data_IF_352179997369
#
_entry.id   IF_352179997369
#
_cell.length_a   1.000
_cell.length_b   1.000
_cell.length_c   1.000
_cell.angle_alpha   90.00
_cell.angle_beta   90.00
_cell.angle_gamma   90.00
#
_symmetry.space_group_name_H-M   'P 1'
#
loop_
_entity.id
_entity.type
_entity.pdbx_description
1 polymer ?
#
# COMPACT_ATOMS: atom_id res chain seq x y z
N UNK A 1 2.40 -19.73 -8.89
CA UNK A 1 2.01 -18.62 -9.63
C UNK A 1 1.75 -19.03 -10.85
N UNK A 2 0.55 -18.32 -11.43
CA UNK A 2 0.16 -18.40 -13.03
C UNK A 2 0.52 -17.68 -13.47
N UNK A 3 1.13 -17.61 -14.96
CA UNK A 3 1.92 -16.74 -16.49
C UNK A 3 0.49 -16.79 -17.44
N UNK A 4 0.60 -15.84 -18.35
CA UNK A 4 -0.03 -15.81 -19.37
C UNK A 4 1.22 -16.04 -20.34
N UNK A 5 0.97 -17.02 -21.20
CA UNK A 5 2.08 -17.02 -22.46
C UNK A 5 1.66 -16.42 -23.54
N UNK A 6 2.52 -14.79 -23.53
CA UNK A 6 2.27 -13.90 -24.82
C UNK A 6 1.74 -14.58 -25.85
N UNK A 7 2.24 -15.58 -26.51
CA UNK A 7 2.44 -16.20 -27.63
C UNK A 7 0.88 -17.16 -27.78
N UNK A 8 1.26 -18.21 -27.27
CA UNK A 8 -0.14 -18.89 -27.10
C UNK A 8 -1.72 -18.66 -26.25
N UNK A 9 -1.48 -17.20 -25.63
CA UNK A 9 -2.63 -16.50 -25.16
C UNK A 9 -3.09 -17.62 -24.01
N UNK A 10 -2.47 -19.17 -23.37
CA UNK A 10 -2.82 -19.93 -22.67
C UNK A 10 -2.12 -19.61 -21.25
N UNK A 11 -3.11 -19.84 -20.21
CA UNK A 11 -2.21 -19.61 -18.43
C UNK A 11 -1.05 -21.16 -18.52
N UNK A 12 0.00 -20.53 -17.99
CA UNK A 12 1.06 -21.64 -18.04
C UNK A 12 1.32 -21.53 -16.04
N UNK A 13 1.65 -22.58 -15.42
CA UNK A 13 1.77 -22.69 -14.10
C UNK A 13 3.73 -23.09 -13.55
N UNK A 14 3.80 -22.18 -12.59
CA UNK A 14 4.68 -21.95 -11.87
C UNK A 14 5.07 -21.82 -10.73
N UNK A 15 6.68 -22.94 -10.19
CA UNK A 15 6.69 -22.77 -8.59
C UNK A 15 8.42 -22.81 -8.85
N UNK A 16 8.81 -22.15 -7.49
CA UNK A 16 10.13 -21.38 -6.80
C UNK A 16 10.37 -21.24 -7.53
N UNK A 17 11.46 -21.41 -8.19
CA UNK A 17 12.92 -21.23 -9.32
C UNK A 17 12.78 -21.37 -10.50
N UNK A 18 11.74 -21.95 -10.86
CA UNK A 18 11.32 -22.13 -12.05
C UNK A 18 9.98 -21.28 -12.63
N UNK A 19 9.84 -20.00 -12.28
CA UNK A 19 9.72 -18.69 -12.51
C UNK A 19 10.15 -18.01 -13.78
N UNK A 20 9.50 -18.05 -14.85
CA UNK A 20 10.39 -17.49 -15.94
C UNK A 20 10.55 -15.61 -15.83
N UNK A 21 11.28 -14.76 -16.29
CA UNK A 21 11.06 -13.05 -16.65
C UNK A 21 9.33 -13.24 -17.07
N UNK A 22 8.71 -12.30 -16.14
CA UNK A 22 7.64 -11.82 -16.76
C UNK A 22 7.72 -10.21 -16.65
N UNK A 23 6.63 -9.81 -17.24
CA UNK A 23 6.09 -8.73 -17.00
C UNK A 23 4.90 -8.26 -16.31
N UNK A 24 4.37 -7.57 -15.55
CA UNK A 24 2.77 -7.67 -14.87
C UNK A 24 1.90 -6.29 -15.23
N UNK A 25 1.11 -6.58 -15.15
CA UNK A 25 -0.14 -5.66 -15.76
C UNK A 25 -0.64 -5.17 -13.71
N UNK A 26 -0.25 -3.33 -13.80
CA UNK A 26 -1.37 -2.78 -12.89
C UNK A 26 -2.39 -1.95 -13.41
N UNK A 27 -3.75 -2.15 -13.08
CA UNK A 27 -4.62 -1.57 -13.39
C UNK A 27 -5.86 -1.28 -12.57
N UNK A 28 -6.40 -0.24 -13.17
CA UNK A 28 -8.02 -0.12 -11.92
C UNK A 28 -8.98 -1.59 -12.65
N UNK A 29 -9.63 -2.18 -11.99
CA UNK A 29 -10.80 -3.23 -12.69
C UNK A 29 -11.52 -2.44 -12.95
N UNK A 30 -12.11 -2.32 -14.01
CA UNK A 30 -13.35 -1.77 -15.04
C UNK A 30 -14.28 -2.62 -15.35
N UNK A 31 -15.01 -2.34 -16.44
CA UNK A 31 -16.41 -3.27 -16.69
C UNK A 31 -15.77 -4.65 -17.46
N UNK A 32 -16.30 -6.01 -17.65
CA UNK A 32 -16.26 -6.51 -18.61
C UNK A 32 -14.83 -7.30 -18.45
N UNK A 33 -14.12 -7.41 -17.55
CA UNK A 33 -12.47 -7.44 -17.20
C UNK A 33 -12.32 -9.10 -17.87
N UNK A 34 -11.49 -9.91 -18.16
CA UNK A 34 -11.39 -10.87 -18.34
C UNK A 34 -10.72 -11.91 -17.11
N UNK A 35 -11.77 -12.83 -16.74
CA UNK A 35 -11.37 -13.52 -15.35
C UNK A 35 -10.67 -14.84 -15.82
N UNK A 36 -10.06 -15.22 -15.00
CA UNK A 36 -9.44 -16.73 -15.12
C UNK A 36 -10.31 -17.84 -15.90
N UNK A 37 -11.71 -17.76 -15.68
CA UNK A 37 -12.84 -18.98 -16.07
C UNK A 37 -12.80 -18.41 -17.69
N UNK A 38 -12.90 -17.15 -17.80
CA UNK A 38 -13.08 -16.55 -19.05
C UNK A 38 -11.86 -16.56 -20.01
N UNK A 39 -10.82 -16.81 -19.66
CA UNK A 39 -9.29 -16.78 -20.58
C UNK A 39 -9.13 -17.99 -21.02
N UNK A 40 -9.51 -19.08 -20.04
CA UNK A 40 -9.45 -20.47 -20.81
C UNK A 40 -11.10 -20.97 -21.35
N UNK A 41 -11.62 -19.97 -22.11
CA UNK A 41 -12.54 -20.26 -23.17
C UNK A 41 -12.42 -19.88 -24.59
N UNK A 42 -12.83 -20.03 -25.77
CA UNK A 42 -12.65 -19.67 -27.04
C UNK A 42 -12.80 -18.10 -27.02
N UNK A 43 -14.49 -17.79 -26.06
CA UNK A 43 -15.05 -16.20 -26.91
C UNK A 43 -14.39 -14.90 -26.06
N UNK A 44 -13.18 -15.45 -24.81
CA UNK A 44 -13.13 -14.47 -23.94
C UNK A 44 -12.26 -13.37 -25.12
N UNK A 45 -12.31 -13.49 -26.06
CA UNK A 45 -12.04 -12.47 -27.38
C UNK A 45 -12.87 -11.46 -27.32
N UNK A 46 -14.20 -11.73 -27.22
CA UNK A 46 -15.28 -10.91 -27.34
C UNK A 46 -15.62 -9.93 -25.98
N UNK A 47 -14.83 -10.08 -24.86
CA UNK A 47 -15.35 -9.08 -23.90
C UNK A 47 -14.57 -8.33 -24.05
N UNK A 48 -15.06 -7.16 -23.20
CA UNK A 48 -14.45 -5.62 -23.18
C UNK A 48 -13.04 -5.37 -22.85
N UNK A 49 -13.03 -6.20 -21.92
CA UNK A 49 -11.52 -6.58 -20.91
C UNK A 49 -10.51 -6.96 -21.64
N UNK A 50 -11.04 -7.84 -22.90
CA UNK A 50 -9.78 -8.63 -23.56
C UNK A 50 -9.09 -7.27 -24.98
N UNK A 51 -9.16 -6.38 -24.89
CA UNK A 51 -8.33 -5.13 -25.70
C UNK A 51 -7.44 -5.07 -24.30
N UNK A 52 -7.70 -4.83 -23.10
CA UNK A 52 -6.30 -4.40 -21.86
C UNK A 52 -5.89 -5.86 -21.98
N UNK A 53 -6.22 -7.30 -22.01
CA UNK A 53 -5.33 -7.99 -21.72
C UNK A 53 -4.18 -8.04 -23.23
N UNK A 54 -4.77 -8.08 -24.66
CA UNK A 54 -3.91 -8.15 -25.99
C UNK A 54 -2.99 -6.59 -25.93
N UNK A 55 -3.46 -5.87 -25.71
CA UNK A 55 -2.26 -4.34 -25.54
C UNK A 55 -1.11 -4.89 -24.38
N UNK A 56 -1.53 -5.03 -23.27
CA UNK A 56 -0.45 -5.71 -22.15
C UNK A 56 0.45 -6.94 -22.79
N UNK A 57 -0.07 -8.35 -23.20
CA UNK A 57 0.44 -8.47 -23.70
C UNK A 57 1.22 -8.72 -25.46
N UNK A 58 0.87 -7.70 -25.92
CA UNK A 58 1.59 -6.84 -27.11
C UNK A 58 3.08 -5.82 -26.77
N UNK A 59 2.68 -5.20 -25.69
CA UNK A 59 4.25 -4.44 -24.80
C UNK A 59 5.05 -5.51 -24.25
N UNK A 60 4.58 -6.46 -23.62
CA UNK A 60 5.16 -7.52 -22.74
C UNK A 60 6.19 -8.31 -24.29
N UNK A 61 5.65 -8.27 -25.04
CA UNK A 61 6.23 -9.25 -26.45
C UNK A 61 7.56 -7.81 -27.12
N UNK A 62 7.02 -6.77 -27.36
CA UNK A 62 7.73 -5.65 -27.49
C UNK A 62 9.09 -5.25 -26.51
N UNK A 63 9.03 -5.69 -25.02
CA UNK A 63 9.80 -5.21 -24.07
C UNK A 63 10.43 -6.84 -24.32
N UNK A 64 10.40 -7.53 -25.09
CA UNK A 64 11.06 -9.83 -25.20
C UNK A 64 10.83 -10.08 -24.00
N UNK A 65 9.68 -10.43 -23.46
CA UNK A 65 9.32 -11.20 -22.46
C UNK A 65 8.12 -11.85 -22.97
N UNK A 66 8.12 -13.48 -22.55
CA UNK A 66 7.44 -14.00 -22.97
C UNK A 66 6.04 -14.66 -22.44
N UNK A 67 6.08 -13.92 -20.86
CA UNK A 67 5.12 -14.11 -19.66
C UNK A 67 4.59 -12.74 -19.38
N UNK A 68 3.26 -12.58 -19.36
CA UNK A 68 3.02 -11.69 -17.99
C UNK A 68 1.95 -12.03 -17.08
N UNK A 69 2.15 -11.32 -16.10
CA UNK A 69 1.06 -11.45 -15.07
C UNK A 69 -0.04 -10.50 -15.54
N UNK A 70 -1.16 -11.24 -14.56
CA UNK A 70 -2.45 -10.03 -14.82
C UNK A 70 -3.64 -10.57 -14.28
N UNK A 71 -3.65 -10.10 -12.52
CA UNK A 71 -4.26 -10.42 -11.24
C UNK A 71 -6.00 -11.02 -11.77
N UNK A 72 -6.72 -10.02 -13.28
CA UNK A 72 -8.01 -10.39 -13.29
C UNK A 72 -8.23 -11.99 -14.02
N UNK A 73 -7.04 -12.28 -14.81
CA UNK A 73 -7.25 -13.64 -15.56
C UNK A 73 -5.89 -14.69 -14.65
N UNK A 74 -4.70 -14.24 -13.84
CA UNK A 74 -3.92 -15.39 -13.32
C UNK A 74 -4.34 -15.74 -12.14
N UNK A 75 -5.33 -15.32 -11.35
CA UNK A 75 -5.50 -15.76 -9.92
C UNK A 75 -7.13 -16.28 -10.78
N UNK A 76 -7.09 -17.58 -10.44
CA UNK A 76 -8.71 -17.96 -9.32
C UNK A 76 -9.39 -17.95 -8.10
N UNK A 77 -10.04 -16.54 -8.44
CA UNK A 77 -10.45 -16.04 -7.41
C UNK A 77 -12.17 -16.31 -6.87
N UNK A 78 -11.80 -17.87 -7.68
CA UNK A 78 -13.43 -18.91 -7.12
C UNK A 78 -12.40 -19.77 -5.99
N UNK A 79 -11.38 -19.80 -5.68
CA UNK A 79 -10.27 -20.67 -4.74
C UNK A 79 -10.07 -19.68 -3.31
N UNK A 80 -10.69 -19.95 -2.77
CA UNK A 80 -10.64 -18.77 -1.50
C UNK A 80 -8.56 -19.26 -1.19
N UNK A 81 -8.64 -20.65 -1.24
CA UNK A 81 -6.88 -20.74 -0.83
C UNK A 81 -6.07 -20.08 -1.53
N UNK A 82 -6.50 -20.26 -3.16
CA UNK A 82 -5.29 -19.71 -4.10
C UNK A 82 -5.51 -17.90 -3.74
N UNK A 83 -6.74 -17.08 -3.44
CA UNK A 83 -6.98 -15.71 -3.44
C UNK A 83 -5.98 -15.47 -2.10
N UNK A 84 -5.97 -16.32 -1.20
CA UNK A 84 -5.12 -16.01 0.24
C UNK A 84 -3.66 -16.10 -0.19
N UNK A 85 -3.11 -17.24 -1.00
CA UNK A 85 -1.64 -16.89 -1.28
C UNK A 85 -1.11 -16.15 -2.07
N UNK A 86 -2.32 -15.93 -3.27
CA UNK A 86 -2.17 -14.47 -4.09
C UNK A 86 -2.02 -13.31 -3.56
N UNK A 87 -2.57 -12.80 -2.21
CA UNK A 87 -2.74 -11.95 -2.08
C UNK A 87 -1.71 -11.68 -1.23
N UNK A 88 -1.35 -12.75 -0.62
CA UNK A 88 0.33 -12.89 0.15
C UNK A 88 1.38 -12.62 -0.22
N UNK A 89 1.33 -12.83 -1.57
CA UNK A 89 2.36 -12.84 -2.72
C UNK A 89 2.61 -11.75 -3.83
N UNK A 90 1.29 -11.39 -3.70
CA UNK A 90 1.43 -10.09 -5.04
C UNK A 90 2.69 -9.20 -4.76
N UNK A 91 3.06 -8.62 -3.30
CA UNK A 91 3.85 -7.72 -3.83
C UNK A 91 5.24 -8.12 -4.10
N UNK A 92 5.67 -9.23 -3.49
CA UNK A 92 6.61 -9.88 -4.55
C UNK A 92 6.78 -10.36 -5.61
N UNK A 93 5.20 -10.70 -6.54
CA UNK A 93 5.42 -10.58 -7.67
C UNK A 93 5.86 -9.33 -8.72
N UNK A 94 4.74 -8.59 -7.63
CA UNK A 94 5.20 -7.24 -8.23
C UNK A 94 6.82 -6.58 -8.32
N UNK A 95 7.44 -7.18 -7.23
CA UNK A 95 8.86 -6.76 -6.88
C UNK A 95 9.69 -7.42 -8.34
N UNK A 96 9.65 -8.65 -8.32
CA UNK A 96 10.12 -9.24 -9.10
C UNK A 96 9.98 -9.31 -10.67
N UNK A 97 8.63 -8.85 -11.07
CA UNK A 97 8.49 -8.34 -12.18
C UNK A 97 9.46 -7.79 -13.04
N UNK A 98 9.89 -7.85 -14.35
CA UNK A 98 10.63 -7.40 -15.42
C UNK A 98 10.44 -5.77 -14.94
N UNK A 99 9.52 -6.03 -15.26
CA UNK A 99 8.65 -4.35 -16.08
C UNK A 99 7.05 -4.64 -15.71
N UNK A 100 6.47 -3.16 -14.60
CA UNK A 100 5.34 -2.96 -14.75
C UNK A 100 4.65 -2.10 -15.45
N UNK A 101 3.59 -2.75 -15.87
CA UNK A 101 2.48 -2.33 -17.22
C UNK A 101 1.12 -0.70 -16.25
N UNK A 102 1.59 0.10 -16.08
CA UNK A 102 0.29 0.93 -15.27
C UNK A 102 -0.64 1.17 -16.06
N UNK A 103 -1.84 1.37 -16.18
CA UNK A 103 -2.82 1.42 -17.43
C UNK A 103 -3.74 2.21 -16.80
N UNK A 104 -3.23 3.25 -17.06
CA UNK A 104 -4.17 4.41 -16.62
C UNK A 104 -5.57 4.69 -17.34
N UNK A 105 -6.85 3.30 -17.00
CA UNK A 105 -7.78 3.47 -18.30
C UNK A 105 -8.96 5.04 -18.38
N UNK A 106 -8.54 5.33 -16.92
CA UNK A 106 -9.26 6.86 -17.15
C UNK A 106 -9.27 8.31 -17.67
N UNK A 107 -7.82 8.12 -17.70
CA UNK A 107 -6.60 9.65 -18.59
C UNK A 107 -6.81 9.39 -20.16
N UNK A 108 -6.52 10.48 -20.30
CA UNK A 108 -5.88 10.55 -22.05
C UNK A 108 -5.16 11.99 -21.58
N UNK A 109 -4.00 11.97 -22.22
CA UNK A 109 -3.00 12.74 -22.01
C UNK A 109 -2.20 13.07 -20.79
N UNK A 110 -1.49 13.59 -20.62
CA UNK A 110 -0.31 14.38 -19.49
C UNK A 110 -0.80 14.37 -17.92
N UNK A 111 -2.19 14.46 -18.05
CA UNK A 111 -2.50 14.94 -16.66
C UNK A 111 -2.87 13.42 -15.40
N UNK A 112 -1.52 12.84 -15.29
CA UNK A 112 -2.07 11.68 -14.11
C UNK A 112 -2.04 11.87 -13.06
N UNK A 113 -2.15 12.96 -12.96
CA UNK A 113 -2.68 13.44 -11.43
C UNK A 113 -3.74 13.18 -11.16
N UNK A 114 -4.79 13.31 -11.72
CA UNK A 114 -6.49 13.21 -12.13
C UNK A 114 -6.56 11.15 -12.18
N UNK A 115 -5.58 10.74 -12.56
CA UNK A 115 -5.83 8.93 -12.16
C UNK A 115 -6.64 8.72 -11.06
N UNK A 116 -7.48 7.76 -11.14
CA UNK A 116 -8.07 7.16 -9.67
C UNK A 116 -7.04 6.13 -9.95
N UNK A 117 -6.27 5.29 -10.13
CA UNK A 117 -4.87 4.63 -9.90
C UNK A 117 -4.34 5.16 -9.03
N UNK A 118 -4.05 6.24 -8.61
CA UNK A 118 -3.45 6.87 -7.52
C UNK A 118 -4.13 6.85 -6.43
N UNK A 119 -5.30 6.73 -6.27
CA UNK A 119 -6.24 7.12 -5.19
C UNK A 119 -6.65 5.53 -4.82
N UNK A 120 -6.69 4.25 -6.15
CA UNK A 120 -6.92 3.11 -5.11
C UNK A 120 -5.87 2.37 -4.28
N UNK A 121 -6.38 1.62 -3.42
CA UNK A 121 -5.25 1.47 -2.38
C UNK A 121 -4.51 0.01 -2.52
N UNK A 122 -5.38 -1.04 -4.13
CA UNK A 122 -4.12 -1.94 -4.19
C UNK A 122 -3.21 -1.27 -5.27
N UNK A 123 -3.19 -0.30 -5.62
CA UNK A 123 -2.05 0.13 -6.57
C UNK A 123 -0.79 0.83 -5.96
N UNK A 124 -1.25 1.02 -4.51
CA UNK A 124 -0.05 1.78 -3.76
C UNK A 124 1.43 0.32 -3.78
N UNK A 125 0.84 -0.58 -3.05
CA UNK A 125 2.43 -1.96 -3.62
C UNK A 125 2.62 -1.89 -4.99
N UNK A 126 1.65 -1.20 -5.76
CA UNK A 126 2.21 -1.65 -7.23
C UNK A 126 2.71 -0.66 -7.83
N UNK A 127 2.94 0.09 -7.08
CA UNK A 127 3.39 1.46 -7.67
C UNK A 127 5.22 1.38 -7.10
N UNK A 128 5.20 0.87 -5.40
CA UNK A 128 5.93 1.01 -4.38
C UNK A 128 6.76 -0.68 -4.84
N UNK A 129 6.38 -1.31 -4.88
CA UNK A 129 6.87 -3.08 -5.36
C UNK A 129 7.87 -2.82 -6.41
N UNK A 130 7.61 -2.37 -7.88
CA UNK A 130 8.75 -2.80 -8.76
C UNK A 130 9.32 -1.43 -9.03
N UNK A 131 10.54 -1.93 -8.97
CA UNK A 131 11.50 -1.17 -10.08
C UNK A 131 11.46 -0.63 -11.29
N UNK A 132 10.84 -1.33 -12.00
CA UNK A 132 10.78 -0.66 -13.33
C UNK A 132 9.32 -0.18 -13.46
N UNK A 133 8.68 1.31 -14.12
CA UNK A 133 6.86 1.02 -14.03
C UNK A 133 7.03 2.01 -15.49
N UNK A 134 6.13 1.50 -16.36
CA UNK A 134 5.69 2.44 -17.85
C UNK A 134 4.12 2.81 -17.21
N UNK A 135 3.70 3.82 -17.77
CA UNK A 135 2.95 4.45 -17.54
C UNK A 135 1.91 4.52 -18.93
N UNK A 136 0.81 4.31 -19.38
CA UNK A 136 0.20 4.16 -20.34
C UNK A 136 -1.58 4.61 -20.13
N UNK A 137 -1.43 5.79 -20.98
CA UNK A 137 -3.07 6.26 -21.33
C UNK A 137 -4.20 5.06 -21.74
N UNK A 138 -5.38 5.46 -21.39
CA UNK A 138 -6.74 5.12 -21.92
C UNK A 138 -6.15 4.50 -23.63
N UNK A 139 -5.38 5.11 -24.31
CA UNK A 139 -5.03 4.40 -25.24
C UNK A 139 -3.85 3.60 -25.89
N UNK A 140 -3.43 3.34 -24.40
CA UNK A 140 -1.95 2.70 -24.61
C UNK A 140 -0.91 3.82 -25.14
N UNK A 141 -1.02 4.54 -25.12
CA UNK A 141 0.07 5.64 -25.17
C UNK A 141 0.88 5.61 -24.24
N UNK A 142 2.42 5.57 -24.31
CA UNK A 142 3.55 5.79 -23.32
C UNK A 142 3.76 6.56 -23.00
N UNK A 143 3.37 7.20 -21.45
CA UNK A 143 3.14 8.71 -20.74
C UNK A 143 4.89 9.01 -20.46
N UNK A 144 5.38 7.79 -19.86
CA UNK A 144 6.24 7.90 -19.08
C UNK A 144 6.95 6.95 -18.51
N UNK A 145 7.83 6.71 -18.09
CA UNK A 145 8.84 5.50 -16.82
C UNK A 145 8.68 6.16 -15.37
N UNK A 146 9.01 5.21 -14.34
CA UNK A 146 8.60 5.26 -12.80
C UNK A 146 9.48 6.65 -12.48
N UNK A 147 11.21 6.30 -13.44
CA UNK A 147 12.24 7.39 -13.22
C UNK A 147 11.77 8.49 -13.70
N UNK A 148 11.22 8.94 -15.19
CA UNK A 148 11.11 10.38 -15.75
C UNK A 148 9.71 10.92 -15.55
N UNK A 149 9.26 10.01 -14.22
CA UNK A 149 7.93 10.91 -13.99
C UNK A 149 7.93 11.23 -12.21
N UNK A 150 9.20 10.61 -11.73
CA UNK A 150 9.67 10.70 -10.31
C UNK A 150 8.93 12.07 -9.56
N UNK A 151 9.01 13.48 -10.40
CA UNK A 151 8.68 14.78 -9.35
C UNK A 151 7.47 14.26 -9.45
N UNK A 152 6.74 14.54 -10.43
CA UNK A 152 5.05 14.06 -10.27
C UNK A 152 4.49 12.55 -9.67
N UNK A 153 5.21 11.67 -9.57
CA UNK A 153 4.69 10.54 -8.40
C UNK A 153 4.68 11.25 -6.87
N UNK A 154 5.92 11.81 -6.81
CA UNK A 154 6.32 12.18 -5.63
C UNK A 154 5.55 13.31 -4.71
N UNK A 155 4.68 13.87 -5.73
CA UNK A 155 3.63 15.21 -5.26
C UNK A 155 2.77 14.24 -5.58
N UNK A 156 1.94 13.71 -5.96
CA UNK A 156 0.67 12.80 -5.84
C UNK A 156 0.52 11.86 -4.81
N UNK A 157 1.64 10.99 -4.42
CA UNK A 157 1.21 9.78 -3.51
C UNK A 157 2.42 10.55 -2.09
N UNK A 158 2.75 11.48 -2.04
CA UNK A 158 3.82 11.84 -0.60
C UNK A 158 4.56 11.39 -0.27
N UNK A 159 5.17 10.17 -1.34
CA UNK A 159 6.26 9.46 -1.46
C UNK A 159 7.34 10.57 -1.72
N UNK A 160 8.75 10.17 -1.01
CA UNK A 160 9.75 11.05 -1.61
C UNK A 160 10.15 10.13 -2.73
N UNK A 161 10.70 11.01 -3.65
CA UNK A 161 11.63 10.49 -4.52
C UNK A 161 12.78 9.67 -4.68
N UNK A 162 13.58 9.64 -3.49
CA UNK A 162 14.91 8.73 -2.78
C UNK A 162 13.84 6.97 -2.60
N UNK A 163 12.97 7.07 -2.23
CA UNK A 163 11.92 6.06 -1.93
C UNK A 163 11.47 5.29 -3.28
N UNK A 164 10.88 5.82 -4.20
CA UNK A 164 10.56 5.92 -5.57
C UNK A 164 11.65 5.27 -6.34
N UNK A 165 12.80 5.75 -6.39
CA UNK A 165 13.92 5.23 -7.14
C UNK A 165 14.84 4.48 -6.41
N UNK A 166 14.54 3.99 -5.49
CA UNK A 166 15.55 3.39 -4.49
C UNK A 166 14.93 2.24 -3.60
N UNK A 167 14.47 1.06 -4.19
CA UNK A 167 13.86 -0.17 -3.44
C UNK A 167 14.57 -0.49 -2.30
N UNK A 168 15.65 -0.14 -1.50
CA UNK A 168 15.61 -0.17 -0.18
C UNK A 168 15.60 0.62 0.61
N UNK A 169 15.61 1.81 0.68
CA UNK A 169 14.89 2.79 1.25
C UNK A 169 13.35 2.74 1.36
N UNK A 170 12.28 1.90 0.64
CA UNK A 170 11.11 1.42 1.49
C UNK A 170 11.14 0.98 2.43
N UNK A 171 11.90 -0.53 2.73
CA UNK A 171 12.20 -1.18 4.02
C UNK A 171 12.55 -0.32 4.99
N UNK A 172 12.97 0.64 5.18
CA UNK A 172 14.09 1.73 6.34
C UNK A 172 12.93 2.46 6.40
N UNK A 173 11.63 2.92 5.66
CA UNK A 173 10.60 3.84 6.08
C UNK A 173 10.17 3.65 7.67
N UNK A 174 9.85 4.27 8.16
CA UNK A 174 8.93 4.05 9.33
C UNK A 174 7.56 3.77 9.25
N UNK A 175 7.01 3.31 10.14
CA UNK A 175 5.65 2.63 10.02
C UNK A 175 4.75 3.54 9.84
N UNK A 176 4.78 4.47 10.29
CA UNK A 176 4.31 5.82 10.29
C UNK A 176 3.98 6.59 8.71
N UNK A 177 5.47 6.18 7.99
CA UNK A 177 5.73 7.23 6.89
C UNK A 177 5.12 6.11 5.76
N UNK A 178 5.13 4.71 5.68
CA UNK A 178 4.45 3.53 5.43
C UNK A 178 3.15 3.99 5.07
N UNK A 179 2.22 3.56 6.38
CA UNK A 179 0.94 4.21 6.44
C UNK A 179 0.60 5.37 5.95
N UNK A 180 1.10 6.82 6.13
CA UNK A 180 0.65 7.71 4.88
C UNK A 180 0.72 8.02 3.68
N UNK A 181 1.56 6.83 3.05
CA UNK A 181 1.19 6.88 1.64
C UNK A 181 0.09 6.37 1.43
N UNK A 182 -0.47 5.31 2.59
CA UNK A 182 -2.08 4.50 2.28
C UNK A 182 -3.35 5.22 2.71
N UNK A 183 -2.63 6.74 3.26
CA UNK A 183 -3.81 7.56 3.99
C UNK A 183 -4.77 8.76 3.09
N UNK A 184 -4.65 8.61 2.03
CA UNK A 184 -5.51 9.22 0.80
C UNK A 184 -6.23 7.82 -0.19
N UNK A 185 -5.85 6.84 -0.09
CA UNK A 185 -6.08 6.08 -0.60
C UNK A 185 -7.63 5.22 -0.28
N UNK A 186 -8.05 4.65 -1.20
CA UNK A 186 -9.76 3.91 -1.15
C UNK A 186 -9.20 2.12 -1.55
N UNK A 187 -10.87 1.60 -0.77
CA UNK A 187 -10.65 0.21 -1.25
C UNK A 187 -12.20 0.58 -1.16
N UNK A 188 -12.82 -1.15 -1.94
CA UNK A 188 -14.16 -1.12 -2.35
C UNK A 188 -14.04 -2.18 -1.09
N UNK A 189 -13.97 -3.05 -0.86
CA UNK A 189 -14.31 -3.95 0.44
C UNK A 189 -13.39 -3.34 1.53
N UNK A 190 -14.17 -2.78 3.01
CA UNK A 190 -13.67 -2.55 3.84
C UNK A 190 -11.87 -3.15 4.64
N UNK A 191 -12.12 -4.37 4.35
CA UNK A 191 -10.94 -5.17 4.93
C UNK A 191 -9.55 -5.18 4.17
N UNK A 192 -10.09 -4.73 2.88
CA UNK A 192 -8.67 -4.36 1.47
C UNK A 192 -7.73 -3.32 1.89
N UNK A 193 -8.30 -2.52 3.33
CA UNK A 193 -7.90 -1.17 3.59
C UNK A 193 -6.24 -1.75 4.21
N UNK A 194 -6.58 -3.05 4.87
CA UNK A 194 -5.65 -4.05 5.35
C UNK A 194 -4.91 -4.73 4.55
N UNK A 195 -5.32 -5.42 3.55
CA UNK A 195 -4.99 -6.75 2.98
C UNK A 195 -3.64 -5.53 1.68
N UNK A 196 -4.31 -4.97 1.31
CA UNK A 196 -3.48 -4.09 0.44
C UNK A 196 -1.90 -3.57 0.81
N UNK A 197 -2.05 -3.89 2.34
CA UNK A 197 -0.67 -3.00 2.61
C UNK A 197 0.30 -4.21 3.26
N UNK A 198 0.05 -5.28 3.04
CA UNK A 198 0.66 -7.04 3.98
C UNK A 198 2.13 -6.64 3.55
N UNK A 199 2.06 -6.58 2.11
CA UNK A 199 3.60 -6.85 1.26
C UNK A 199 4.60 -5.79 1.47
N UNK A 200 3.57 -4.25 2.10
CA UNK A 200 4.32 -3.31 2.21
C UNK A 200 5.17 -2.82 3.77
N UNK A 201 4.63 -4.04 4.75
CA UNK A 201 5.27 -4.02 5.74
C UNK A 201 6.05 -5.60 5.96
N UNK A 202 5.76 -5.99 4.97
CA UNK A 202 6.56 -7.25 5.23
C UNK A 202 5.58 -8.78 6.04
N UNK A 203 4.64 -8.46 6.29
CA UNK A 203 3.31 -9.23 7.27
C UNK A 203 2.36 -10.54 6.43
N UNK A 204 2.20 -11.03 7.01
CA UNK A 204 1.59 -12.27 6.76
C UNK A 204 0.44 -12.58 7.80
N UNK A 205 -0.85 -12.80 6.88
CA UNK A 205 -2.48 -12.66 8.16
C UNK A 205 -3.13 -13.61 7.09
N UNK A 206 -4.25 -14.14 7.85
CA UNK A 206 -5.43 -14.91 7.47
C UNK A 206 -6.60 -14.15 6.73
N UNK A 207 -6.62 -14.20 5.80
CA UNK A 207 -7.67 -12.87 5.20
C UNK A 207 -9.43 -13.45 5.42
N UNK A 208 -9.77 -12.58 6.21
CA UNK A 208 -11.41 -12.79 6.81
C UNK A 208 -12.02 -11.73 5.86
N UNK A 209 -12.86 -12.04 5.17
CA UNK A 209 -13.59 -10.64 4.23
C UNK A 209 -14.67 -11.40 4.98
N UNK A 210 -15.75 -10.04 5.54
CA UNK A 210 -16.61 -9.91 6.70
C UNK A 210 -16.10 -9.44 8.05
N UNK A 211 -14.83 -9.57 8.49
CA UNK A 211 -14.09 -8.72 10.02
C UNK A 211 -14.25 -7.19 9.82
N UNK A 212 -14.49 -6.37 8.58
CA UNK A 212 -14.63 -4.89 8.98
C UNK A 212 -13.30 -4.27 9.21
N UNK A 213 -13.45 -3.44 9.78
CA UNK A 213 -12.47 -2.51 10.24
C UNK A 213 -11.53 -3.41 11.38
N UNK A 214 -11.65 -4.45 12.01
CA UNK A 214 -10.88 -5.34 12.72
C UNK A 214 -9.80 -5.83 11.53
N UNK A 215 -9.89 -5.96 10.51
CA UNK A 215 -8.52 -6.24 9.16
C UNK A 215 -7.53 -5.66 9.71
N UNK A 216 -7.61 -3.95 10.20
CA UNK A 216 -6.80 -2.91 10.27
C UNK A 216 -6.20 -3.06 11.70
N UNK A 217 -6.68 -3.63 12.59
CA UNK A 217 -6.40 -3.36 13.76
C UNK A 217 -5.22 -4.96 13.82
N UNK A 218 -5.61 -5.90 13.32
CA UNK A 218 -4.59 -7.17 12.77
C UNK A 218 -3.61 -7.26 12.21
N UNK A 219 -3.70 -5.95 11.29
CA UNK A 219 -2.84 -5.71 10.27
C UNK A 219 -1.67 -5.17 11.09
N UNK A 220 -1.91 -4.19 12.06
CA UNK A 220 -1.16 -3.47 13.24
C UNK A 220 -0.78 -4.21 14.23
N UNK A 221 -1.35 -5.50 14.36
CA UNK A 221 -0.80 -6.85 15.59
C UNK A 221 0.35 -7.11 14.90
N UNK A 222 0.48 -7.83 13.53
CA UNK A 222 1.21 -8.14 12.95
C UNK A 222 2.30 -7.41 12.22
N UNK A 223 2.44 -6.16 12.48
CA UNK A 223 3.12 -5.14 12.09
C UNK A 223 4.03 -5.14 13.55
N UNK A 224 3.43 -5.30 14.74
CA UNK A 224 4.44 -5.29 15.72
C UNK A 224 4.65 -6.11 16.64
N UNK A 225 4.86 -7.22 15.84
CA UNK A 225 5.46 -8.76 16.12
C UNK A 225 7.05 -8.26 15.54
N UNK A 226 7.24 -8.17 14.14
CA UNK A 226 7.70 -7.47 13.20
C UNK A 226 8.70 -6.56 13.17
N UNK A 227 8.39 -5.52 14.40
CA UNK A 227 9.16 -4.35 14.15
C UNK A 227 9.27 -3.33 15.91
N UNK A 228 9.54 -2.93 16.77
CA UNK A 228 9.44 -1.91 17.75
C UNK A 228 9.69 -0.54 17.49
N UNK A 229 9.06 -0.26 16.21
CA UNK A 229 8.98 1.33 15.69
C UNK A 229 7.50 1.87 16.02
N UNK A 230 7.86 2.53 17.35
CA UNK A 230 6.80 3.70 17.80
C UNK A 230 6.14 4.37 17.14
N UNK A 231 6.68 4.94 16.19
CA UNK A 231 5.79 5.50 14.83
C UNK A 231 4.64 5.02 14.39
N UNK A 232 4.43 3.72 14.76
CA UNK A 232 2.71 3.23 14.75
C UNK A 232 1.95 3.69 15.37
N UNK A 233 2.23 4.57 16.38
CA UNK A 233 1.47 4.86 17.61
C UNK A 233 1.59 6.28 17.47
N UNK A 234 1.94 6.90 16.51
CA UNK A 234 1.85 8.71 16.10
C UNK A 234 0.92 8.96 15.39
N UNK A 235 -0.11 8.60 14.90
CA UNK A 235 -1.08 8.57 14.52
C UNK A 235 -1.57 9.98 15.23
N UNK A 236 -3.10 10.37 14.32
CA UNK A 236 -3.74 11.39 14.87
C UNK A 236 -5.16 11.90 14.57
N UNK A 237 -5.95 11.76 15.32
CA UNK A 237 -7.41 12.05 14.98
C UNK A 237 -7.96 13.66 14.48
N UNK A 238 -8.64 14.08 13.41
CA UNK A 238 -8.85 15.39 13.00
C UNK A 238 -10.66 15.28 13.29
N UNK A 239 -10.54 16.49 14.35
CA UNK A 239 -12.31 17.29 13.73
C UNK A 239 -12.52 17.65 13.02
N UNK A 240 -13.89 16.58 12.14
CA UNK A 240 -14.66 16.46 11.34
C UNK A 240 -14.84 17.88 11.03
N UNK A 241 -14.98 18.88 11.42
CA UNK A 241 -15.06 20.14 11.02
C UNK A 241 -13.91 21.45 10.41
N UNK A 242 -13.23 20.42 9.60
CA UNK A 242 -11.96 21.33 9.18
C UNK A 242 -10.95 20.76 8.07
N UNK A 243 -11.76 20.02 7.32
CA UNK A 243 -11.18 19.33 6.32
C UNK A 243 -10.20 20.24 4.66
N UNK A 244 -10.43 21.03 5.30
CA UNK A 244 -10.50 22.39 3.93
C UNK A 244 -9.09 23.37 4.74
N UNK A 245 -8.14 23.67 5.28
CA UNK A 245 -7.33 24.33 5.85
C UNK A 245 -6.09 24.08 5.60
N UNK A 246 -5.55 24.26 4.96
CA UNK A 246 -3.73 24.15 4.45
C UNK A 246 -2.87 25.03 5.29
N UNK A 247 -3.10 25.32 6.40
CA UNK A 247 -2.35 25.57 7.59
C UNK A 247 -2.03 24.59 8.77
N UNK A 248 -2.54 23.03 8.24
CA UNK A 248 -2.00 22.16 9.06
C UNK A 248 -1.16 21.42 8.91
N UNK A 249 -0.58 21.73 7.35
CA UNK A 249 1.09 20.99 7.15
C UNK A 249 1.68 21.24 8.45
N UNK A 250 2.29 22.21 8.82
CA UNK A 250 2.76 22.64 10.43
C UNK A 250 2.18 22.42 11.44
N UNK A 251 0.99 21.59 11.62
CA UNK A 251 0.51 21.45 12.84
C UNK A 251 1.08 20.20 13.65
N UNK A 252 1.81 19.04 13.54
CA UNK A 252 2.39 17.94 14.23
C UNK A 252 3.05 19.05 15.51
N UNK A 253 2.97 20.45 15.60
CA UNK A 253 3.04 20.81 17.06
C UNK A 253 2.02 21.62 17.69
N UNK A 254 0.93 21.32 17.14
CA UNK A 254 -0.46 21.91 18.11
C UNK A 254 -1.62 20.75 17.19
N UNK A 255 -2.05 20.19 18.53
CA UNK A 255 -2.97 19.53 18.30
C UNK A 255 -4.42 20.48 18.25
N UNK A 256 -5.11 20.76 17.80
CA UNK A 256 -6.52 21.08 17.76
C UNK A 256 -6.99 20.67 19.46
N UNK A 257 -6.86 21.56 19.89
CA UNK A 257 -7.99 20.82 21.21
C UNK A 257 -8.86 20.48 21.62
N UNK A 258 -8.75 19.15 21.83
CA UNK A 258 -9.95 17.88 21.79
C UNK A 258 -11.58 18.62 21.53
N UNK A 259 -12.34 17.76 20.80
CA UNK A 259 -14.28 18.57 20.96
C UNK A 259 -14.22 18.41 22.54
N UNK A 260 -14.62 18.96 23.61
CA UNK A 260 -15.43 19.65 24.66
C UNK A 260 -16.91 18.85 24.03
N UNK A 261 -16.50 17.21 24.44
CA UNK A 261 -18.07 16.34 24.56
C UNK A 261 -17.39 15.10 24.62
N UNK A 262 -17.13 14.01 25.82
CA UNK A 262 -17.60 12.91 26.11
C UNK A 262 -16.01 12.42 25.91
N UNK A 263 -15.78 12.05 27.08
CA UNK A 263 -14.59 10.50 27.55
C UNK A 263 -14.50 9.82 26.59
N UNK A 264 -14.66 9.67 25.23
CA UNK A 264 -14.26 8.74 23.93
C UNK A 264 -12.91 7.96 24.42
N UNK A 265 -12.62 6.73 24.95
CA UNK A 265 -11.28 6.32 25.05
C UNK A 265 -11.29 6.00 23.69
N UNK A 266 -9.95 6.57 23.11
CA UNK A 266 -9.26 5.95 22.07
C UNK A 266 -9.01 4.52 21.98
N UNK A 267 -8.89 3.83 21.19
CA UNK A 267 -8.09 2.34 21.16
C UNK A 267 -6.81 3.08 21.03
N UNK A 268 -5.65 2.22 21.28
CA UNK A 268 -3.89 2.72 21.07
C UNK A 268 -3.77 2.60 19.74
N UNK A 269 -4.25 1.19 18.97
CA UNK A 269 -4.16 1.23 17.47
C UNK A 269 -5.40 2.27 16.52
N UNK A 270 -4.99 2.35 15.81
CA UNK A 270 -5.41 3.55 14.87
C UNK A 270 -6.55 2.64 13.58
N UNK A 271 -7.78 3.67 13.84
CA UNK A 271 -8.94 2.95 12.84
C UNK A 271 -8.42 2.94 10.83
N UNK A 272 -7.98 3.46 10.51
CA UNK A 272 -7.34 3.12 9.53
C UNK A 272 -5.81 4.02 8.54
N UNK A 273 -5.72 3.88 7.93
CA UNK A 273 -4.45 4.56 7.36
C UNK A 273 -4.57 6.10 7.08
N UNK A 274 -5.71 6.63 7.17
CA UNK A 274 -6.01 8.05 7.30
C UNK A 274 -5.78 8.83 8.61
N UNK A 275 -5.84 8.27 9.51
CA UNK A 275 -5.15 8.43 10.95
C UNK A 275 -3.73 8.70 10.87
N UNK A 276 -3.13 8.78 9.65
CA UNK A 276 -1.58 8.78 9.43
C UNK A 276 -0.94 9.95 8.75
N UNK A 277 -2.14 10.67 8.14
CA UNK A 277 -2.19 11.43 6.71
C UNK A 277 -0.90 12.53 7.17
N UNK A 278 -0.52 13.21 8.37
CA UNK A 278 0.43 13.97 8.24
C UNK A 278 1.26 13.22 9.12
N UNK A 279 1.92 11.86 9.08
CA UNK A 279 2.92 10.86 9.65
C UNK A 279 3.86 11.25 9.07
N UNK A 280 3.98 11.42 7.42
CA UNK A 280 5.02 11.75 6.80
C UNK A 280 6.58 11.42 6.99
N UNK A 281 6.58 12.23 7.56
CA UNK A 281 8.00 12.72 8.05
C UNK A 281 8.16 12.10 9.95
N UNK A 282 7.82 11.58 9.97
CA UNK A 282 7.73 10.65 11.60
C UNK A 282 9.01 9.66 11.29
N UNK A 283 9.62 9.56 12.10
CA UNK A 283 11.13 8.83 12.31
C UNK A 283 11.50 8.18 13.63
N UNK A 284 11.40 6.90 13.79
CA UNK A 284 11.88 6.20 15.15
C UNK A 284 13.32 7.00 15.22
N UNK A 285 13.75 7.48 17.04
CA UNK A 285 15.17 7.88 17.25
C UNK A 285 16.23 6.66 16.70
N UNK A 286 17.56 7.11 16.27
CA UNK A 286 18.40 5.75 16.23
C UNK A 286 18.69 5.56 16.72
N UNK A 287 18.52 3.82 17.42
CA UNK A 287 18.36 2.96 18.44
C UNK A 287 19.43 3.38 18.96
N UNK A 288 19.22 4.16 20.39
CA UNK A 288 19.94 3.97 21.67
C UNK A 288 19.81 2.73 22.45
N UNK A 289 20.77 1.51 22.25
CA UNK A 289 20.51 0.54 23.30
C UNK A 289 19.50 0.64 24.51
N UNK A 290 18.60 0.14 24.91
CA UNK A 290 17.47 -0.06 26.23
C UNK A 290 16.09 0.13 25.87
N UNK A 291 15.33 -0.40 24.81
CA UNK A 291 13.76 -0.59 25.41
C UNK A 291 13.82 -1.92 24.99
N UNK A 292 12.54 -2.91 26.03
CA UNK A 292 12.17 -4.07 25.88
C UNK A 292 11.16 -3.79 24.93
N UNK A 293 11.14 -5.21 23.46
CA UNK A 293 10.11 -4.63 22.72
C UNK A 293 9.08 -4.98 22.94
N UNK A 294 8.02 -4.15 21.85
CA UNK A 294 6.86 -4.33 22.24
C UNK A 294 6.16 -5.37 22.07
N UNK A 295 5.00 -5.79 22.51
CA UNK A 295 4.48 -6.97 22.63
C UNK A 295 3.15 -6.91 22.37
N UNK A 296 2.00 -7.96 21.50
CA UNK A 296 1.04 -7.93 21.80
C UNK A 296 0.90 -9.48 22.68
N UNK A 297 0.35 -8.88 23.82
CA UNK A 297 0.10 -9.91 25.07
C UNK A 297 -1.42 -10.21 25.25
N UNK A 298 -2.10 -11.61 25.85
CA UNK A 298 -3.07 -11.71 26.00
C UNK A 298 -4.37 -11.24 26.84
N UNK A 299 -3.75 -10.01 27.45
CA UNK A 299 -4.14 -8.63 27.90
C UNK A 299 -3.91 -7.64 27.11
N UNK A 300 -3.64 -7.59 26.17
CA UNK A 300 -3.12 -6.37 25.17
C UNK A 300 -2.19 -6.15 24.96
N UNK A 301 -1.70 -4.25 24.62
CA UNK A 301 -0.54 -4.20 24.34
C UNK A 301 0.53 -4.07 25.66
N UNK A 302 1.86 -4.18 25.36
CA UNK A 302 2.92 -4.08 26.28
C UNK A 302 3.57 -3.04 25.14
N UNK A 303 3.71 -2.03 26.26
CA UNK A 303 5.26 -1.26 25.78
C UNK A 303 6.03 -0.28 26.75
N UNK A 304 7.03 -0.11 26.99
CA UNK A 304 7.72 0.72 27.36
C UNK A 304 8.19 1.62 26.84
N UNK A 305 7.67 2.96 27.56
CA UNK A 305 7.69 4.19 27.13
C UNK A 305 8.27 5.16 28.29
N UNK A 306 8.77 6.23 28.55
CA UNK A 306 9.05 7.23 28.92
C UNK A 306 7.97 8.10 29.45
N UNK A 307 7.61 8.19 30.61
CA UNK A 307 6.32 9.20 31.03
C UNK A 307 7.03 10.78 31.43
N UNK A 308 6.18 11.54 30.90
CA UNK A 308 6.72 12.81 31.09
C UNK A 308 5.15 13.61 31.46
N UNK A 309 4.76 13.71 32.69
CA UNK A 309 3.26 13.90 33.86
C UNK A 309 2.46 12.92 33.24
N UNK A 310 1.50 13.28 31.91
CA UNK A 310 0.41 12.33 31.99
C UNK A 310 0.49 11.80 30.88
N UNK A 311 1.64 12.22 29.88
CA UNK A 311 2.07 11.88 28.31
C UNK A 311 3.34 10.72 28.52
N UNK A 312 2.93 9.90 27.30
CA UNK A 312 3.98 9.29 27.31
C UNK A 312 4.67 9.19 26.24
N UNK A 313 5.90 9.21 26.16
CA UNK A 313 7.00 9.78 25.08
C UNK A 313 7.19 8.95 23.92
N UNK A 314 6.72 8.64 22.75
CA UNK A 314 7.40 7.65 21.85
C UNK A 314 8.81 7.89 21.17
N UNK A 315 9.72 6.27 20.83
CA UNK A 315 10.94 6.64 20.93
C UNK A 315 11.25 7.40 18.39
N UNK A 316 9.60 8.02 18.73
CA UNK A 316 9.87 8.65 17.28
C UNK A 316 9.90 10.37 17.48
N UNK A 317 9.86 10.76 16.16
CA UNK A 317 10.32 12.58 16.07
C UNK A 317 9.54 13.05 14.64
N UNK A 318 9.79 14.27 14.67
CA UNK A 318 9.66 14.37 13.44
C UNK A 318 10.79 14.91 12.79
N UNK A 319 11.00 14.21 10.86
CA UNK A 319 12.14 14.38 10.68
C UNK A 319 12.50 15.83 10.67
N UNK A 320 14.34 15.74 11.07
CA UNK A 320 15.02 17.12 10.82
C UNK A 320 14.09 18.25 12.36
N UNK A 321 13.50 17.44 13.05
CA UNK A 321 13.55 17.81 14.72
C UNK A 321 13.54 16.97 15.85
N UNK A 322 15.09 17.24 16.27
CA UNK A 322 15.67 16.18 17.21
C UNK A 322 15.60 16.59 18.99
N UNK A 323 14.82 18.16 18.86
CA UNK A 323 14.78 18.40 20.11
C UNK A 323 13.71 17.80 20.88
N UNK A 324 12.64 17.85 20.01
CA UNK A 324 11.00 16.95 20.60
C UNK A 324 10.74 15.60 20.25
N UNK A 325 9.88 15.24 21.20
CA UNK A 325 9.71 13.63 21.13
C UNK A 325 8.00 13.74 20.77
N UNK A 326 7.16 12.40 20.13
CA UNK A 326 5.81 12.88 19.48
C UNK A 326 5.25 11.76 21.01
N UNK A 327 4.10 12.32 21.76
CA UNK A 327 3.83 12.38 22.62
C UNK A 327 2.49 11.33 22.55
N UNK A 328 2.08 10.51 23.56
CA UNK A 328 0.51 10.18 23.53
C UNK A 328 0.00 10.71 24.98
N UNK A 329 -1.45 11.37 25.02
CA UNK A 329 -1.57 11.93 26.36
C UNK A 329 -2.55 10.13 26.77
N UNK A 330 -1.89 10.32 28.40
CA UNK A 330 -2.57 9.06 29.11
C UNK A 330 -3.30 9.48 30.03
N UNK A 331 -4.54 8.73 29.52
CA UNK A 331 -5.89 9.15 30.31
C UNK A 331 -5.74 7.83 31.64
N UNK A 332 -5.81 8.18 32.69
CA UNK A 332 -5.88 6.97 33.89
C UNK A 332 -7.28 6.96 34.22
N UNK A 333 -7.88 5.73 34.18
CA UNK A 333 -9.68 5.39 34.28
C UNK A 333 -9.35 4.46 35.89
#
# INVERSE_FOLDING_TARGET
>A
MRLLNVQSMKLEEYFGSQIPRYAILSHCWGSGEVTFEDINRPSWHEKEGAKKVKLATQQAKKEGLEHIWIDTCCIDKSSSAELSEAINSMYAWYEHAVVCFAYLEDIIFEDIENSKWFTRGWTLQEMVAPTNIMFFDKRWILLGTKIELVGHLSRITSISEDVLLDPSRRHNSSVARKMSWASTRETTRMEDMAYSLLGIFNVNMPLLYGEGKRAFARLQEEILKETDDHSLFAWIIYPTSNRNNPDLENACGSVPSAPNSEQSFLSILAESPANFRYTGKVVPYPSGSRSHPCSMTSRGLSIDVRLRGDIAALECHQENDLSSSIGIDIVYV
#
